data_IF_270922475301
#
_entry.id   IF_270922475301
#
_cell.length_a   1.000
_cell.length_b   1.000
_cell.length_c   1.000
_cell.angle_alpha   90.00
_cell.angle_beta   90.00
_cell.angle_gamma   90.00
#
_symmetry.space_group_name_H-M   'P 1'
#
loop_
_entity.id
_entity.type
_entity.pdbx_description
1 polymer ?
#
# COMPACT_ATOMS: atom_id res chain seq x y z
N UNK A 1 13.99 -2.60 -17.48
CA UNK A 1 13.50 -3.35 -16.33
C UNK A 1 11.91 -3.63 -15.78
N UNK A 2 11.56 -4.27 -15.73
CA UNK A 2 9.95 -3.32 -15.18
C UNK A 2 9.28 -4.59 -13.93
N UNK A 3 9.12 -3.86 -12.88
CA UNK A 3 8.18 -4.82 -11.81
C UNK A 3 6.90 -5.01 -11.79
N UNK A 4 6.98 -6.29 -11.72
CA UNK A 4 6.06 -7.27 -11.71
C UNK A 4 4.95 -7.17 -10.13
N UNK A 5 5.73 -7.58 -9.16
CA UNK A 5 5.50 -8.05 -8.28
C UNK A 5 6.48 -6.63 -7.00
N UNK A 6 4.95 -6.00 -6.08
CA UNK A 6 5.72 -5.57 -5.15
C UNK A 6 5.69 -5.83 -3.70
N UNK A 7 6.04 -6.19 -2.87
CA UNK A 7 5.64 -6.19 -1.27
C UNK A 7 6.53 -5.29 -0.48
N UNK A 8 5.45 -4.36 0.16
CA UNK A 8 6.00 -3.16 1.10
C UNK A 8 5.74 -3.57 2.39
N UNK A 9 6.60 -3.57 3.12
CA UNK A 9 7.05 -3.93 4.68
C UNK A 9 6.68 -2.79 5.19
N UNK A 10 5.31 -2.16 6.07
CA UNK A 10 4.96 -0.91 6.53
C UNK A 10 3.97 -0.34 5.73
N UNK A 11 3.13 -0.37 6.42
CA UNK A 11 1.78 0.34 5.62
C UNK A 11 1.60 1.81 6.48
N UNK A 12 2.10 2.33 6.81
CA UNK A 12 2.13 3.50 7.57
C UNK A 12 2.36 4.32 6.44
N UNK A 13 2.15 6.02 6.82
CA UNK A 13 1.89 7.48 5.71
C UNK A 13 2.25 7.04 4.62
N UNK A 14 3.75 6.54 4.51
CA UNK A 14 4.33 6.59 3.79
C UNK A 14 4.52 5.04 2.70
N UNK A 15 4.40 4.09 3.54
CA UNK A 15 4.23 2.74 2.42
C UNK A 15 2.79 2.96 1.98
N UNK A 16 2.01 3.23 2.38
CA UNK A 16 1.07 3.17 1.98
C UNK A 16 0.71 3.84 0.56
N UNK A 17 1.43 5.23 0.30
CA UNK A 17 1.43 5.91 -0.71
C UNK A 17 2.32 4.87 -1.57
N UNK A 18 3.00 4.37 -1.64
CA UNK A 18 3.98 3.75 -2.38
C UNK A 18 3.17 2.48 -3.08
N UNK A 19 2.23 2.17 -1.66
CA UNK A 19 1.78 0.95 -2.39
C UNK A 19 0.53 1.47 -3.56
N UNK A 20 -0.23 2.46 -2.94
CA UNK A 20 -1.19 2.78 -4.04
C UNK A 20 -1.20 3.31 -5.13
N UNK A 21 0.66 4.04 -5.29
CA UNK A 21 1.02 4.73 -6.34
C UNK A 21 1.27 3.32 -7.49
N UNK A 22 1.73 2.43 -7.19
CA UNK A 22 2.30 0.95 -7.30
C UNK A 22 0.85 0.19 -7.89
N UNK A 23 0.19 0.19 -7.05
CA UNK A 23 -0.74 -0.62 -7.82
C UNK A 23 -1.75 0.42 -8.57
N UNK A 24 -1.67 1.59 -8.66
CA UNK A 24 -2.59 2.54 -9.60
C UNK A 24 -1.66 2.70 -11.33
N UNK A 25 -0.49 2.24 -10.90
CA UNK A 25 0.15 2.00 -12.16
C UNK A 25 0.38 0.48 -12.63
N UNK A 26 -0.33 -0.68 -12.37
CA UNK A 26 -0.76 -2.05 -12.48
C UNK A 26 0.20 -2.96 -11.92
N UNK A 27 0.91 -2.59 -10.91
CA UNK A 27 1.76 -3.10 -10.31
C UNK A 27 0.83 -4.30 -9.32
N UNK A 28 1.12 -5.41 -8.99
CA UNK A 28 0.38 -6.34 -7.62
C UNK A 28 1.19 -5.79 -6.75
N UNK A 29 0.65 -5.56 -5.59
CA UNK A 29 0.82 -4.96 -4.96
C UNK A 29 0.86 -6.34 -3.22
N UNK A 30 1.71 -6.15 -2.73
CA UNK A 30 0.83 -6.75 -1.33
C UNK A 30 1.76 -5.94 -0.16
N UNK A 31 1.35 -5.57 0.66
CA UNK A 31 1.31 -5.03 2.19
C UNK A 31 1.38 -5.41 3.32
N UNK A 32 2.42 -5.38 3.72
CA UNK A 32 2.65 -6.28 5.18
C UNK A 32 2.75 -5.24 5.95
N UNK A 33 2.13 -5.84 7.63
CA UNK A 33 2.79 -5.00 8.97
C UNK A 33 2.67 -5.59 9.74
N UNK A 34 2.92 -5.33 11.42
CA UNK A 34 3.32 -6.19 12.32
C UNK A 34 2.13 -6.68 12.85
N UNK A 35 1.20 -6.26 12.80
CA UNK A 35 -0.28 -6.53 13.67
C UNK A 35 -1.50 -6.11 12.62
N UNK A 36 -2.92 -6.61 13.23
CA UNK A 36 -3.60 -6.26 12.20
C UNK A 36 -4.09 -4.73 12.66
N UNK A 37 -3.78 -4.13 13.69
CA UNK A 37 -3.91 -2.80 13.78
C UNK A 37 -3.92 -1.70 12.70
N UNK A 38 -2.46 -1.86 12.74
CA UNK A 38 -1.44 -1.23 11.37
C UNK A 38 -2.28 -1.75 10.01
N UNK A 39 -2.62 -2.76 9.67
CA UNK A 39 -3.37 -3.08 8.66
C UNK A 39 -4.37 -2.67 8.44
N UNK A 40 -5.30 -2.32 9.73
CA UNK A 40 -6.73 -1.50 9.88
C UNK A 40 -6.52 0.55 9.66
N UNK A 41 -5.77 0.54 9.79
CA UNK A 41 -5.45 2.13 9.76
C UNK A 41 -4.71 2.20 8.38
N UNK A 42 -4.11 1.18 7.72
CA UNK A 42 -3.93 1.10 6.12
C UNK A 42 -4.97 1.12 5.78
N UNK A 43 -5.77 0.20 5.71
CA UNK A 43 -7.25 0.50 4.92
C UNK A 43 -7.84 2.01 4.81
N UNK A 44 -7.99 2.16 5.86
CA UNK A 44 -8.24 3.60 5.72
C UNK A 44 -7.64 4.88 4.97
N UNK A 45 -6.68 4.83 5.30
CA UNK A 45 -5.46 5.78 4.42
C UNK A 45 -5.71 5.58 3.13
N UNK A 46 -5.43 4.15 2.18
CA UNK A 46 -5.70 4.00 1.00
C UNK A 46 -7.12 4.23 0.31
N UNK A 47 -8.19 3.99 1.26
CA UNK A 47 -9.71 4.47 1.04
C UNK A 47 -9.41 6.01 0.88
N UNK A 48 -8.77 6.93 1.68
CA UNK A 48 -8.49 8.23 1.97
C UNK A 48 -7.90 8.75 0.48
N UNK A 49 -6.78 8.08 0.24
CA UNK A 49 -5.73 8.50 -0.97
C UNK A 49 -6.79 7.83 -1.97
N UNK A 50 -7.84 7.32 -2.70
CA UNK A 50 -8.34 6.45 -3.83
C UNK A 50 -9.49 7.59 -4.23
N UNK A 51 -10.08 8.88 -3.14
CA UNK A 51 -10.90 9.53 -3.17
C UNK A 51 -10.10 11.10 -3.59
N UNK A 52 -8.71 10.74 -3.77
CA UNK A 52 -8.24 11.95 -4.38
C UNK A 52 -7.58 11.54 -6.52
#
# INVERSE_FOLDING_TARGET
MSIQHLTVLGSGVLGAQIAFQAAFHGVKVVSYDINDEALTAAKTRFEALSHH
#
